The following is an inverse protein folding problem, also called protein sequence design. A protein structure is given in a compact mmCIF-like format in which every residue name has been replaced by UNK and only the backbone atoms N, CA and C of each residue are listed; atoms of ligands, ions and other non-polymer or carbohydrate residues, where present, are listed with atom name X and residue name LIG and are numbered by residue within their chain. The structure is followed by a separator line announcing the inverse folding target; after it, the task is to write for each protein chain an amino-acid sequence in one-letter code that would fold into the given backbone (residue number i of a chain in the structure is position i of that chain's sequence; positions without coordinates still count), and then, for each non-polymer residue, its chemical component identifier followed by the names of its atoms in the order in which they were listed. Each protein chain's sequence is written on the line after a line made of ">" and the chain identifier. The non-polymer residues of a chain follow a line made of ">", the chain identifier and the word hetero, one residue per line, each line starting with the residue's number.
data_IF_641648294069
#
_entry.id   IF_641648294069
#
_cell.length_a   1.000
_cell.length_b   1.000
_cell.length_c   1.000
_cell.angle_alpha   90.00
_cell.angle_beta   90.00
_cell.angle_gamma   90.00
#
_symmetry.space_group_name_H-M   'P 1'
#
loop_
_entity.id
_entity.type
_entity.pdbx_description
1 polymer ?
#
# COMPACT_ATOMS: atom_id res chain seq x y z
N UNK A 1 14.10 7.42 5.02
CA UNK A 1 15.46 8.01 4.52
C UNK A 1 14.77 10.08 4.87
N UNK A 2 15.76 10.58 4.73
CA UNK A 2 15.45 11.95 5.52
C UNK A 2 16.58 12.78 4.89
N UNK A 3 16.35 14.06 4.60
CA UNK A 3 17.37 14.91 4.23
C UNK A 3 16.78 16.64 4.93
N UNK A 4 17.44 17.10 6.02
CA UNK A 4 17.19 18.11 6.25
C UNK A 4 16.86 19.32 5.49
N UNK A 5 15.87 20.24 5.00
CA UNK A 5 15.48 21.13 4.03
C UNK A 5 15.22 21.19 2.84
N UNK A 6 15.06 19.56 2.34
CA UNK A 6 15.41 18.51 0.66
C UNK A 6 14.21 17.95 0.57
N UNK A 7 13.92 16.70 1.56
CA UNK A 7 12.65 16.03 1.33
C UNK A 7 12.88 15.18 3.03
N UNK A 8 11.35 14.67 3.42
CA UNK A 8 11.42 13.72 4.44
C UNK A 8 10.46 12.76 4.30
N UNK A 9 11.13 11.10 3.70
CA UNK A 9 9.57 9.96 4.04
C UNK A 9 9.56 9.33 5.61
N UNK A 10 8.52 9.12 6.02
CA UNK A 10 7.88 8.88 7.17
C UNK A 10 7.36 7.75 6.94
N UNK A 11 7.85 6.49 7.13
CA UNK A 11 6.73 5.38 7.39
C UNK A 11 6.16 5.08 8.53
N UNK A 12 5.09 4.82 8.62
CA UNK A 12 4.32 4.57 9.84
C UNK A 12 3.43 3.19 10.02
N UNK A 13 3.60 1.76 10.69
CA UNK A 13 2.66 0.74 10.98
C UNK A 13 1.02 1.71 12.10
N UNK A 14 0.30 0.99 11.67
CA UNK A 14 -0.61 1.73 12.26
C UNK A 14 -1.05 0.40 13.74
N UNK A 15 -0.83 1.02 15.18
CA UNK A 15 -0.88 -0.12 16.33
C UNK A 15 -1.99 -1.25 16.20
N UNK A 16 -3.37 -0.88 15.18
CA UNK A 16 -4.10 -1.43 15.27
C UNK A 16 -4.44 -2.37 14.71
N UNK A 17 -3.89 -2.24 13.19
CA UNK A 17 -3.29 -3.08 12.51
C UNK A 17 -2.43 -3.24 11.69
N UNK A 18 -2.61 -4.02 10.72
CA UNK A 18 -1.20 -4.74 9.93
C UNK A 18 -0.93 -3.61 8.69
N UNK A 19 -2.11 -2.57 8.61
CA UNK A 19 -1.19 -1.11 7.42
C UNK A 19 -0.42 -0.48 8.05
N UNK A 20 0.43 -0.28 6.98
CA UNK A 20 1.48 0.68 6.80
C UNK A 20 1.03 2.26 6.41
N UNK A 21 1.33 3.26 6.38
CA UNK A 21 1.21 4.59 6.03
C UNK A 21 2.42 5.08 5.64
N UNK A 22 2.70 5.90 4.06
CA UNK A 22 4.13 6.47 3.83
C UNK A 22 3.59 8.09 3.51
N UNK A 23 4.18 8.86 4.36
CA UNK A 23 4.42 10.04 3.84
C UNK A 23 5.22 10.30 3.47
N UNK A 24 5.35 11.31 2.05
CA UNK A 24 6.99 11.86 1.85
C UNK A 24 6.34 13.38 1.13
N UNK A 25 7.30 14.42 1.45
CA UNK A 25 7.06 15.92 1.33
C UNK A 25 8.27 16.18 0.79
N UNK A 26 8.66 17.39 -0.30
CA UNK A 26 9.98 17.33 -0.97
C UNK A 26 9.85 19.06 -0.75
N UNK A 27 10.90 19.62 -1.11
CA UNK A 27 11.03 20.84 -1.23
C UNK A 27 10.85 21.32 -2.64
N UNK A 28 11.00 22.85 -3.23
CA UNK A 28 10.59 23.25 -4.69
C UNK A 28 11.61 22.39 -5.86
N UNK A 29 12.35 21.36 -5.34
CA UNK A 29 13.06 20.31 -6.19
C UNK A 29 12.32 19.27 -6.18
N UNK A 30 12.35 18.65 -8.02
CA UNK A 30 11.50 17.90 -8.43
C UNK A 30 12.65 16.87 -8.11
N UNK A 31 12.07 15.24 -7.30
CA UNK A 31 13.34 14.75 -7.17
C UNK A 31 12.24 12.83 -7.58
N UNK A 32 13.05 12.04 -7.94
CA UNK A 32 12.62 10.58 -8.09
C UNK A 32 13.56 9.69 -6.77
N UNK A 33 12.75 9.04 -5.68
CA UNK A 33 13.21 8.77 -4.42
C UNK A 33 12.78 7.33 -4.64
N UNK A 34 13.52 6.32 -4.27
CA UNK A 34 13.23 5.04 -4.27
C UNK A 34 13.14 4.89 -2.64
N UNK A 35 12.14 4.00 -2.94
CA UNK A 35 11.46 3.69 -1.50
C UNK A 35 11.21 2.10 -1.26
N UNK A 36 12.25 1.73 -1.20
CA UNK A 36 12.61 -0.06 -0.92
C UNK A 36 11.18 -0.20 0.44
N UNK A 37 10.58 -1.39 0.52
CA UNK A 37 9.82 -1.30 0.73
C UNK A 37 9.73 -2.89 2.20
N UNK A 38 11.65 -3.15 2.41
CA UNK A 38 11.79 -4.00 3.13
C UNK A 38 11.20 -4.29 4.35
N UNK A 39 10.51 -3.18 4.98
CA UNK A 39 10.00 -3.58 6.84
C UNK A 39 8.82 -3.68 6.44
N UNK A 40 8.31 -4.35 5.14
CA UNK A 40 7.41 -5.05 5.51
C UNK A 40 6.96 -6.51 5.94
N UNK A 41 5.93 -7.54 5.97
CA UNK A 41 6.37 -8.67 6.62
C UNK A 41 6.84 -9.74 5.09
N UNK A 42 7.87 -10.29 4.91
CA UNK A 42 8.81 -11.37 4.77
C UNK A 42 7.62 -12.07 4.04
N UNK A 43 7.29 -12.74 2.59
CA UNK A 43 6.34 -13.44 2.15
C UNK A 43 4.51 -13.11 2.13
N UNK A 44 4.48 -11.81 2.94
CA UNK A 44 2.99 -11.38 2.83
C UNK A 44 2.96 -10.40 1.45
N UNK A 45 1.62 -10.68 0.62
CA UNK A 45 1.03 -9.78 -0.39
C UNK A 45 0.26 -8.44 0.39
N UNK A 46 0.80 -7.41 -0.32
CA UNK A 46 -0.20 -6.10 0.36
C UNK A 46 -0.46 -5.55 -0.39
N UNK A 47 -1.73 -4.73 -0.71
CA UNK A 47 -2.19 -3.55 -1.43
C UNK A 47 -1.66 -2.27 -1.16
N UNK A 48 -0.96 -1.63 -2.26
CA UNK A 48 -0.02 -0.27 -1.99
C UNK A 48 -1.15 1.10 -2.84
N UNK A 49 -2.08 1.57 -2.29
CA UNK A 49 -2.91 2.41 -2.82
C UNK A 49 -1.78 3.57 -2.42
N UNK A 50 -1.15 4.63 -3.69
CA UNK A 50 -0.12 5.85 -4.14
C UNK A 50 -1.26 6.78 -4.23
N UNK A 51 -1.43 7.91 -3.54
CA UNK A 51 -1.73 9.10 -4.02
C UNK A 51 -0.60 10.22 -4.46
N UNK A 52 -0.32 10.39 -5.73
CA UNK A 52 0.70 10.87 -5.87
C UNK A 52 -0.20 12.52 -6.74
N UNK A 53 0.60 13.95 -6.62
CA UNK A 53 0.49 14.79 -7.69
C UNK A 53 0.71 14.54 -9.06
N UNK A 54 -0.42 14.35 -9.55
CA UNK A 54 -0.70 14.45 -11.30
C UNK A 54 0.35 15.06 -11.94
N UNK A 55 0.65 14.76 -13.35
CA UNK A 55 1.70 15.49 -14.15
C UNK A 55 1.34 17.16 -14.32
N UNK A 56 0.19 16.92 -13.89
CA UNK A 56 -0.08 19.07 -14.08
C UNK A 56 -0.35 19.66 -13.00
N UNK A 57 0.27 18.62 -11.96
CA UNK A 57 -0.36 19.26 -10.33
C UNK A 57 0.65 20.40 -10.06
N UNK A 58 0.02 21.45 -9.94
CA UNK A 58 0.91 23.12 -10.02
C UNK A 58 0.49 23.41 -9.33
N UNK A 59 1.53 23.89 -8.16
CA UNK A 59 1.12 24.66 -6.86
C UNK A 59 0.09 25.78 -7.09
N UNK A 60 0.54 26.94 -8.01
CA UNK A 60 0.02 27.85 -8.50
C UNK A 60 -1.45 27.58 -9.68
N UNK A 61 -1.50 26.65 -10.53
CA UNK A 61 -2.33 26.51 -11.50
C UNK A 61 -3.60 25.59 -11.51
N UNK A 62 -2.76 24.55 -10.69
CA UNK A 62 -4.30 23.12 -10.69
C UNK A 62 -3.32 22.23 -9.26
N UNK A 63 -4.35 22.78 -8.31
CA UNK A 63 -3.81 22.41 -6.95
C UNK A 63 -4.37 20.86 -6.52
N UNK A 64 -5.29 20.54 -7.16
CA UNK A 64 -6.31 19.07 -7.00
C UNK A 64 -5.89 18.01 -8.03
N UNK A 65 -4.92 18.19 -8.69
CA UNK A 65 -4.43 16.90 -9.60
C UNK A 65 -3.97 16.00 -8.90
N UNK A 66 -4.56 15.09 -8.39
CA UNK A 66 -4.15 13.54 -7.66
C UNK A 66 -4.30 12.87 -8.43
N UNK A 67 -3.02 11.73 -9.12
CA UNK A 67 -3.16 9.96 -9.46
C UNK A 67 -3.06 9.46 -7.64
N UNK A 68 -4.24 8.19 -8.32
CA UNK A 68 -4.63 7.57 -7.26
C UNK A 68 -4.04 6.67 -7.78
N UNK A 69 -3.42 5.28 -7.79
CA UNK A 69 -3.02 4.15 -8.76
C UNK A 69 -2.71 3.03 -7.05
N UNK A 70 -3.45 2.13 -7.70
CA UNK A 70 -2.85 1.09 -7.17
C UNK A 70 -2.77 -0.17 -7.48
N UNK A 71 -1.56 -0.99 -6.30
CA UNK A 71 -0.82 -2.12 -7.48
C UNK A 71 -0.21 -3.09 -5.90
N UNK A 72 0.01 -4.51 -6.08
CA UNK A 72 0.75 -5.59 -5.39
C UNK A 72 1.85 -5.41 -5.32
N UNK A 73 2.15 -5.60 -3.60
CA UNK A 73 3.34 -5.09 -3.11
C UNK A 73 3.82 -5.97 -2.66
N UNK A 74 5.21 -6.41 -2.16
CA UNK A 74 5.54 -7.14 -1.21
C UNK A 74 7.03 -6.49 -0.62
N UNK A 75 7.58 -7.24 0.32
CA UNK A 75 8.76 -7.00 0.81
C UNK A 75 10.20 -6.53 0.17
N UNK A 76 10.51 -7.13 -0.93
CA UNK A 76 11.21 -7.30 -1.99
C UNK A 76 10.86 -5.67 -3.35
N UNK A 77 9.87 -4.97 -2.67
CA UNK A 77 9.41 -4.58 -3.85
C UNK A 77 9.96 -3.28 -3.49
N UNK A 78 10.39 -1.93 -4.60
CA UNK A 78 11.03 -1.00 -4.78
C UNK A 78 9.53 -0.19 -5.12
N UNK A 79 9.69 0.70 -4.15
CA UNK A 79 8.75 1.97 -5.09
C UNK A 79 9.28 3.06 -5.68
N UNK A 80 9.22 3.68 -7.19
CA UNK A 80 9.39 4.42 -7.56
C UNK A 80 8.42 5.96 -6.86
N UNK A 81 9.03 6.88 -6.22
CA UNK A 81 8.19 8.10 -6.17
C UNK A 81 8.75 9.15 -6.78
N UNK A 82 7.75 9.79 -7.54
CA UNK A 82 8.33 10.75 -8.30
C UNK A 82 7.60 12.31 -7.92
N UNK A 83 8.48 13.00 -7.12
CA UNK A 83 7.53 14.08 -6.27
C UNK A 83 7.91 15.23 -7.27
N UNK A 84 6.76 15.59 -7.69
CA UNK A 84 6.84 17.05 -8.55
C UNK A 84 7.30 18.52 -7.01
N UNK A 85 7.40 19.25 -7.58
CA UNK A 85 8.29 20.97 -7.15
C UNK A 85 7.24 21.08 -5.80
N UNK A 86 7.20 21.01 -5.06
CA UNK A 86 6.72 21.64 -3.72
C UNK A 86 5.51 20.83 -3.48
N UNK A 87 5.54 19.76 -4.08
CA UNK A 87 4.22 18.71 -3.81
C UNK A 87 4.81 17.67 -3.06
N UNK A 88 3.96 16.28 -2.94
CA UNK A 88 4.26 15.52 -2.41
C UNK A 88 3.50 13.86 -2.84
N UNK A 89 3.59 12.40 -1.78
CA UNK A 89 3.30 11.40 -2.15
C UNK A 89 2.27 10.88 -0.65
N UNK A 90 1.36 10.82 -0.86
CA UNK A 90 0.90 9.59 0.31
C UNK A 90 1.07 8.55 -0.06
N UNK A 91 1.10 7.21 0.71
CA UNK A 91 1.08 5.93 0.19
C UNK A 91 0.50 4.88 1.63
N UNK A 92 -1.14 4.48 1.12
CA UNK A 92 -1.36 3.01 2.44
C UNK A 92 -0.66 2.17 1.36
N UNK A 93 -0.58 1.06 2.34
CA UNK A 93 0.00 -0.14 2.21
C UNK A 93 -0.94 -1.02 2.89
N UNK A 94 -1.92 -1.84 3.22
CA UNK A 94 -2.89 -2.65 3.23
C UNK A 94 -2.49 -4.37 3.47
N UNK A 95 -2.45 -4.91 4.34
CA UNK A 95 -1.86 -6.24 4.71
C UNK A 95 -3.08 -6.98 3.50
N UNK A 96 -2.75 -7.75 2.47
CA UNK A 96 -3.72 -8.60 1.49
C UNK A 96 -3.61 -10.21 2.36
N UNK A 97 -4.51 -9.82 3.54
CA UNK A 97 -4.44 -11.24 4.92
C UNK A 97 -5.78 -11.62 3.96
N UNK A 98 -5.01 -13.22 3.42
CA UNK A 98 -6.03 -14.37 2.83
C UNK A 98 -6.25 -15.57 3.75
N UNK A 99 -7.84 -15.79 4.03
CA UNK A 99 -7.78 -16.93 5.27
C UNK A 99 -7.66 -17.90 4.30
N UNK A 100 -7.42 -19.38 4.19
CA UNK A 100 -7.47 -20.64 3.75
C UNK A 100 -8.33 -21.08 4.61
N UNK A 101 -9.84 -21.72 4.33
CA UNK A 101 -10.50 -22.10 4.66
C UNK A 101 -10.58 -23.36 3.77
N UNK A 102 -10.39 -25.00 4.48
CA UNK A 102 -10.02 -26.35 4.27
C UNK A 102 -11.24 -26.72 4.71
N UNK A 103 -11.71 -27.60 4.00
CA UNK A 103 -12.90 -28.56 4.14
C UNK A 103 -13.10 -29.65 4.26
N UNK A 104 -13.21 -30.50 4.91
CA UNK A 104 -12.85 -32.19 4.73
C UNK A 104 -14.56 -32.91 4.45
N UNK A 105 -14.65 -33.78 3.19
CA UNK A 105 -15.84 -34.39 3.14
C UNK A 105 -16.19 -35.40 3.39
N UNK A 106 -17.64 -36.13 3.62
CA UNK A 106 -17.43 -37.49 3.95
C UNK A 106 -16.88 -38.54 3.06
N UNK A 107 -15.77 -39.08 2.66
CA UNK A 107 -15.21 -39.65 1.52
C UNK A 107 -13.53 -39.24 1.75
N UNK A 108 -12.97 -38.28 2.31
CA UNK A 108 -11.64 -38.32 2.44
C UNK A 108 -11.09 -36.67 1.53
N UNK A 109 -12.11 -36.31 0.50
CA UNK A 109 -12.32 -35.25 -0.12
C UNK A 109 -11.71 -34.17 -0.08
N UNK A 110 -10.77 -33.33 -0.09
CA UNK A 110 -10.35 -32.16 1.07
C UNK A 110 -10.31 -30.49 -0.38
N UNK A 111 -11.43 -29.71 0.71
CA UNK A 111 -11.66 -28.60 -0.50
C UNK A 111 -10.99 -27.47 -0.30
N UNK A 112 -9.89 -26.67 -0.36
CA UNK A 112 -9.28 -25.41 -0.08
C UNK A 112 -9.67 -24.09 -0.47
N UNK A 113 -10.06 -23.23 -0.09
CA UNK A 113 -10.36 -21.80 -0.56
C UNK A 113 -9.58 -20.72 -0.16
N UNK A 114 -9.06 -19.98 -0.79
CA UNK A 114 -8.38 -19.10 -0.37
C UNK A 114 -9.30 -17.22 -0.26
N UNK A 115 -9.18 -16.90 0.96
CA UNK A 115 -10.41 -15.54 0.89
C UNK A 115 -10.00 -14.53 1.51
N UNK A 116 -10.08 -13.55 0.74
CA UNK A 116 -10.04 -12.35 1.31
C UNK A 116 -10.10 -12.02 2.91
N UNK A 117 -9.58 -11.68 3.54
CA UNK A 117 -10.22 -11.50 5.13
C UNK A 117 -11.43 -10.50 5.58
N UNK A 118 -11.23 -9.74 4.45
CA UNK A 118 -12.66 -8.65 4.58
C UNK A 118 -13.92 -9.54 3.79
N UNK A 119 -14.14 -10.74 3.38
CA UNK A 119 -15.03 -11.32 2.83
C UNK A 119 -15.38 -12.86 3.73
N UNK A 120 -14.61 -12.81 4.83
CA UNK A 120 -14.47 -14.04 5.28
C UNK A 120 -16.08 -13.91 5.97
N UNK A 121 -16.46 -12.85 6.75
CA UNK A 121 -17.56 -12.57 7.43
C UNK A 121 -18.64 -13.00 6.32
N UNK A 122 -19.13 -12.36 4.86
CA UNK A 122 -20.13 -12.79 4.09
C UNK A 122 -19.68 -14.66 3.57
N UNK A 123 -18.59 -14.93 3.65
CA UNK A 123 -18.56 -16.25 3.34
C UNK A 123 -18.74 -17.23 4.36
N UNK A 124 -18.80 -17.36 5.80
CA UNK A 124 -18.60 -18.07 6.61
C UNK A 124 -20.36 -18.10 6.77
N UNK A 125 -21.00 -16.80 6.77
CA UNK A 125 -23.19 -17.17 6.47
C UNK A 125 -23.47 -17.65 5.38
N UNK A 126 -22.90 -18.26 4.24
CA UNK A 126 -23.08 -18.67 3.45
C UNK A 126 -22.76 -20.21 3.12
N UNK A 127 -22.56 -20.32 3.70
CA UNK A 127 -21.58 -22.14 4.31
C UNK A 127 -22.86 -22.46 5.67
N UNK A 128 -23.09 -21.37 6.58
CA UNK A 128 -23.83 -22.18 7.85
C UNK A 128 -25.23 -22.13 7.57
#
# INVERSE_FOLDING_TARGET
>A
DAKIGEYVVVARKDRRSENWFIGCITNEKERTIKLPLDFLDSGSAYKATLYCDGDDADYLTNPYSVIISEREVNAGTVLLLNLKKGGGAAIRVEKNIVVRITMTLSGGYVISFNIPSCDFYTFSKSIL
#
